data_IF_653743009967
#
_entry.id   IF_653743009967
#
_cell.length_a   1.000
_cell.length_b   1.000
_cell.length_c   1.000
_cell.angle_alpha   90.00
_cell.angle_beta   90.00
_cell.angle_gamma   90.00
#
_symmetry.space_group_name_H-M   'P 1'
#
loop_
_entity.id
_entity.type
_entity.pdbx_description
1 polymer ?
#
# COMPACT_ATOMS: atom_id res chain seq x y z
N UNK A 1 -3.61 -5.36 23.60
CA UNK A 1 -3.62 -4.51 23.22
C UNK A 1 -2.34 -3.83 23.42
N UNK A 2 -1.41 -3.37 22.74
CA UNK A 2 -0.50 -2.12 23.84
C UNK A 2 -1.05 -0.88 24.40
N UNK A 3 -0.26 -0.07 24.65
CA UNK A 3 -0.65 1.47 24.85
C UNK A 3 -0.78 2.30 23.67
N UNK A 4 -2.38 2.76 23.50
CA UNK A 4 -2.39 3.97 22.54
C UNK A 4 -2.65 5.18 23.24
N UNK A 5 -2.05 6.14 22.75
CA UNK A 5 -1.88 7.75 22.44
C UNK A 5 -2.27 8.24 21.45
N UNK A 6 -3.42 9.34 21.25
CA UNK A 6 -3.75 10.46 20.50
C UNK A 6 -3.36 11.48 20.52
N UNK A 7 -2.67 12.07 20.13
CA UNK A 7 -2.73 13.78 20.13
C UNK A 7 -3.15 14.51 18.83
N UNK A 8 -4.42 15.13 19.24
CA UNK A 8 -5.56 15.45 18.45
C UNK A 8 -5.52 17.11 18.51
N UNK A 9 -5.64 17.70 17.48
CA UNK A 9 -6.07 19.22 17.12
C UNK A 9 -6.72 19.71 15.57
N UNK A 10 -8.05 20.03 16.15
CA UNK A 10 -8.97 20.54 14.74
C UNK A 10 -8.67 22.01 14.47
N UNK A 11 -8.94 22.39 13.64
CA UNK A 11 -8.86 23.90 13.14
C UNK A 11 -9.60 25.14 14.16
N UNK A 12 -10.68 24.31 14.32
CA UNK A 12 -11.34 25.46 15.36
C UNK A 12 -11.24 25.46 16.88
N UNK A 13 -10.30 24.12 17.03
CA UNK A 13 -9.98 24.52 18.67
C UNK A 13 -8.43 25.51 18.66
N UNK A 14 -8.43 26.24 19.85
CA UNK A 14 -7.46 26.77 20.12
C UNK A 14 -6.06 26.23 20.71
N UNK A 15 -6.62 24.75 21.49
CA UNK A 15 -5.21 24.48 21.92
C UNK A 15 -5.66 22.80 21.37
N UNK A 16 -4.31 22.37 21.52
CA UNK A 16 -4.43 20.65 21.31
C UNK A 16 -4.36 19.83 22.44
N UNK A 17 -5.00 18.88 22.18
CA UNK A 17 -5.49 17.16 23.36
C UNK A 17 -4.36 16.11 22.99
N UNK A 18 -3.76 16.21 24.40
CA UNK A 18 -3.14 14.17 24.44
C UNK A 18 -4.36 13.65 25.05
N UNK A 19 -4.79 12.53 24.31
CA UNK A 19 -5.80 11.45 24.79
C UNK A 19 -4.69 10.01 25.01
N UNK A 20 -5.64 9.53 26.30
CA UNK A 20 -4.77 8.22 26.56
C UNK A 20 -5.87 7.16 26.60
N UNK A 21 -5.56 5.94 26.47
CA UNK A 21 -6.68 5.19 26.12
C UNK A 21 -6.72 4.13 27.03
N UNK A 22 -7.30 3.09 27.69
CA UNK A 22 -7.13 1.94 28.27
C UNK A 22 -7.50 0.81 27.14
N UNK A 23 -7.20 -0.58 27.55
CA UNK A 23 -7.19 -1.69 26.86
C UNK A 23 -8.50 -2.29 25.99
N UNK A 24 -9.88 -1.21 26.56
CA UNK A 24 -10.98 -1.81 25.91
C UNK A 24 -11.49 -0.43 24.96
N UNK A 25 -10.44 0.66 25.14
CA UNK A 25 -10.74 1.91 23.44
C UNK A 25 -11.10 3.10 25.07
N UNK A 26 -11.53 2.76 26.37
CA UNK A 26 -12.13 3.79 26.80
C UNK A 26 -11.09 5.07 27.21
N UNK A 27 -11.29 6.35 26.86
CA UNK A 27 -10.44 7.52 27.43
C UNK A 27 -10.63 7.42 28.79
N UNK A 28 -9.30 7.43 29.19
CA UNK A 28 -8.32 7.66 30.64
C UNK A 28 -8.28 8.87 30.93
N UNK A 29 -7.35 9.12 30.44
CA UNK A 29 -6.96 11.04 30.37
C UNK A 29 -7.17 11.73 29.47
N UNK A 30 -7.35 12.98 29.60
CA UNK A 30 -7.04 14.00 28.53
C UNK A 30 -6.22 15.15 29.19
N UNK A 31 -5.44 15.10 28.85
CA UNK A 31 -4.76 16.54 28.86
C UNK A 31 -4.13 17.71 27.82
N UNK A 32 -4.01 19.14 27.84
CA UNK A 32 -3.63 20.08 26.99
C UNK A 32 -1.95 19.49 26.27
N UNK A 33 -2.04 19.84 24.92
CA UNK A 33 -0.80 19.65 24.52
C UNK A 33 -0.43 20.99 23.72
N UNK A 34 0.77 21.22 23.32
CA UNK A 34 0.93 22.22 22.54
C UNK A 34 1.21 21.29 20.98
N UNK A 35 0.57 21.61 19.97
CA UNK A 35 0.96 21.41 18.53
C UNK A 35 0.39 22.03 17.79
N UNK A 36 0.79 21.71 16.35
CA UNK A 36 -0.19 22.35 14.83
C UNK A 36 -0.89 21.42 14.65
N UNK A 37 -2.33 21.72 13.92
CA UNK A 37 -3.22 20.95 13.76
C UNK A 37 -2.81 19.82 13.01
N UNK A 38 -3.83 18.67 12.75
CA UNK A 38 -3.73 17.33 12.34
C UNK A 38 -3.83 16.26 13.70
N UNK A 39 -3.69 15.18 13.73
CA UNK A 39 -3.51 13.69 14.43
C UNK A 39 -2.21 13.23 14.56
N UNK A 40 -1.74 12.93 15.78
CA UNK A 40 -0.58 11.82 15.95
C UNK A 40 -1.21 10.54 16.79
N UNK A 41 -1.53 9.71 16.16
CA UNK A 41 -1.76 8.26 17.09
C UNK A 41 -0.54 7.68 16.95
N UNK A 42 0.11 7.07 18.70
CA UNK A 42 0.88 6.55 18.93
C UNK A 42 0.83 5.41 19.60
N UNK A 43 0.94 4.18 19.40
CA UNK A 43 1.11 2.73 19.85
C UNK A 43 2.25 2.36 20.20
N UNK A 44 2.16 1.80 21.63
CA UNK A 44 3.25 1.72 22.75
C UNK A 44 3.42 0.35 22.81
N UNK A 45 4.26 -0.75 23.40
CA UNK A 45 4.49 -2.19 23.43
C UNK A 45 3.45 -3.08 22.82
N UNK A 46 3.32 -2.66 21.89
CA UNK A 46 2.30 -3.84 20.60
C UNK A 46 2.17 -5.64 21.13
N UNK A 47 1.03 -5.85 21.38
CA UNK A 47 1.28 -6.75 21.64
C UNK A 47 1.72 -7.53 23.37
N UNK A 48 1.95 -6.86 24.20
CA UNK A 48 2.61 -7.16 25.55
C UNK A 48 1.60 -7.41 26.25
N UNK A 49 0.40 -7.47 26.09
CA UNK A 49 -0.75 -8.50 26.90
C UNK A 49 -1.27 -10.06 26.32
N UNK A 50 -0.35 -10.14 25.46
CA UNK A 50 -0.52 -11.43 24.67
C UNK A 50 0.71 -12.18 24.26
N UNK A 51 1.39 -12.65 25.45
CA UNK A 51 2.47 -13.28 25.74
C UNK A 51 3.10 -13.55 24.26
N UNK A 52 2.39 -15.21 23.71
CA UNK A 52 2.80 -15.89 22.65
C UNK A 52 2.81 -14.98 21.61
N UNK A 53 1.87 -14.00 20.79
CA UNK A 53 2.17 -13.42 20.24
C UNK A 53 2.84 -12.32 19.69
N UNK A 54 3.38 -11.50 21.47
CA UNK A 54 4.35 -10.81 21.34
C UNK A 54 5.85 -11.51 21.41
N UNK A 55 6.32 -12.73 21.63
CA UNK A 55 6.93 -13.43 21.31
C UNK A 55 7.66 -13.55 20.00
N UNK A 56 6.24 -13.76 19.01
CA UNK A 56 6.46 -13.88 17.49
C UNK A 56 6.44 -13.06 17.28
N UNK A 57 6.06 -11.96 17.53
CA UNK A 57 5.87 -10.70 16.79
C UNK A 57 7.64 -10.01 16.59
N UNK A 58 8.39 -10.40 18.18
CA UNK A 58 9.31 -9.99 18.45
C UNK A 58 10.54 -11.02 17.55
N UNK A 59 10.37 -11.87 17.52
CA UNK A 59 11.26 -13.16 16.56
C UNK A 59 11.20 -12.60 14.94
N UNK A 60 9.91 -12.06 14.44
CA UNK A 60 9.73 -11.75 13.25
C UNK A 60 9.37 -10.54 12.73
N UNK A 61 10.05 -9.33 13.75
CA UNK A 61 10.11 -8.18 12.95
C UNK A 61 10.60 -7.39 12.16
N UNK A 62 11.69 -7.84 11.59
CA UNK A 62 12.39 -7.81 10.41
C UNK A 62 11.65 -8.17 9.21
N UNK A 63 10.99 -9.44 9.29
CA UNK A 63 9.42 -9.25 7.91
C UNK A 63 8.32 -8.76 8.31
N UNK A 64 7.50 -8.41 9.64
CA UNK A 64 6.93 -7.07 9.88
C UNK A 64 7.03 -5.95 9.57
N UNK A 65 8.35 -5.31 9.67
CA UNK A 65 8.59 -3.79 9.36
C UNK A 65 8.97 -3.97 7.80
N UNK A 66 9.12 -5.00 6.93
CA UNK A 66 8.97 -5.46 5.54
C UNK A 66 8.04 -5.26 4.83
N UNK A 67 6.82 -5.94 5.62
CA UNK A 67 5.27 -6.37 5.20
C UNK A 67 4.88 -4.88 5.68
N UNK A 68 4.82 -3.99 6.83
CA UNK A 68 4.40 -2.92 6.58
C UNK A 68 4.77 -2.11 5.92
N UNK A 69 6.34 -1.69 5.38
CA UNK A 69 6.61 -0.97 4.39
C UNK A 69 6.22 -1.14 2.93
N UNK A 70 5.87 -2.53 2.55
CA UNK A 70 5.24 -2.67 1.44
C UNK A 70 3.69 -2.47 1.19
N UNK A 71 3.03 -2.20 2.62
CA UNK A 71 1.97 -2.24 2.80
C UNK A 71 1.51 -0.15 2.41
N UNK A 72 2.54 0.80 3.21
CA UNK A 72 3.11 1.75 3.01
C UNK A 72 3.08 2.29 1.91
N UNK A 73 3.67 1.94 0.84
CA UNK A 73 4.64 2.15 -0.20
C UNK A 73 3.35 1.60 -1.16
N UNK A 74 2.15 1.02 -0.49
CA UNK A 74 1.23 0.82 -2.19
C UNK A 74 0.29 2.04 -1.85
N UNK A 75 0.22 2.88 -0.55
CA UNK A 75 -0.34 3.79 -0.62
C UNK A 75 0.28 4.81 -1.13
N UNK A 76 1.29 5.19 -0.88
CA UNK A 76 1.87 6.30 -1.43
C UNK A 76 1.89 6.20 -2.97
N UNK A 77 2.02 4.98 -3.62
CA UNK A 77 2.04 4.78 -5.08
C UNK A 77 0.43 5.46 -5.08
N UNK A 78 -0.65 5.05 -4.60
CA UNK A 78 -2.05 5.15 -5.23
C UNK A 78 -2.27 6.74 -4.70
N UNK A 79 -1.54 7.72 -3.83
CA UNK A 79 -1.95 8.70 -3.87
C UNK A 79 -0.86 9.12 -3.67
N UNK A 80 -0.46 9.55 -5.05
CA UNK A 80 0.59 10.64 -5.71
C UNK A 80 1.11 12.00 -4.80
N UNK A 81 -0.12 12.85 -4.09
CA UNK A 81 -0.33 14.21 -4.16
C UNK A 81 -0.36 13.67 -2.36
N UNK A 82 0.12 12.81 -1.83
CA UNK A 82 0.21 12.82 -0.16
C UNK A 82 1.87 12.70 0.04
N UNK A 83 2.48 13.44 0.97
CA UNK A 83 4.08 13.03 1.62
C UNK A 83 3.69 12.14 2.17
N UNK A 84 4.38 10.86 1.96
CA UNK A 84 4.75 9.89 2.74
C UNK A 84 6.26 9.85 3.54
N UNK A 85 6.17 9.81 4.37
CA UNK A 85 7.79 9.50 5.18
C UNK A 85 8.00 8.24 6.44
N UNK A 86 8.29 7.62 6.02
CA UNK A 86 8.11 5.91 7.00
C UNK A 86 10.10 6.12 7.47
N UNK A 87 10.32 6.26 8.87
CA UNK A 87 11.69 5.83 9.19
C UNK A 87 11.44 5.06 10.55
N UNK A 88 12.33 4.77 10.64
CA UNK A 88 13.11 3.42 11.48
C UNK A 88 13.76 4.13 12.45
N UNK A 89 13.76 3.94 13.77
CA UNK A 89 14.46 4.79 14.58
C UNK A 89 14.85 2.99 15.62
N UNK A 90 16.65 2.96 15.93
CA UNK A 90 16.84 2.11 17.06
C UNK A 90 17.29 2.55 18.06
N UNK A 91 16.65 2.08 18.83
CA UNK A 91 16.33 2.79 20.34
C UNK A 91 17.66 2.38 21.14
N UNK A 92 18.33 1.37 20.90
CA UNK A 92 19.57 0.99 21.57
C UNK A 92 20.95 0.20 20.69
N UNK A 93 21.91 0.33 21.23
CA UNK A 93 22.96 0.10 20.46
C UNK A 93 24.26 0.84 20.65
N UNK A 94 25.37 0.81 20.15
CA UNK A 94 26.90 1.29 19.38
C UNK A 94 26.02 1.86 17.93
N UNK A 95 25.82 2.81 17.43
CA UNK A 95 25.14 2.63 15.75
C UNK A 95 23.63 3.15 16.07
N UNK A 96 23.15 4.06 17.58
CA UNK A 96 22.20 4.44 17.95
C UNK A 96 21.83 5.28 16.65
N UNK A 97 20.81 5.39 15.88
CA UNK A 97 20.51 6.12 14.73
C UNK A 97 18.72 6.22 13.69
N UNK A 98 18.84 7.64 13.25
CA UNK A 98 17.19 7.33 12.37
C UNK A 98 17.61 6.80 10.83
N UNK A 99 17.12 5.94 10.46
CA UNK A 99 16.99 5.73 9.34
C UNK A 99 15.50 5.80 8.44
N UNK A 100 15.65 6.37 6.87
CA UNK A 100 14.74 6.65 6.37
C UNK A 100 14.42 5.71 5.73
N UNK A 101 13.58 4.57 5.66
CA UNK A 101 13.22 3.88 4.74
C UNK A 101 12.27 4.32 3.77
N UNK A 102 11.75 5.43 3.74
CA UNK A 102 11.02 5.86 2.39
C UNK A 102 10.78 7.27 2.76
N UNK A 103 11.03 8.00 2.13
CA UNK A 103 9.75 9.25 2.13
C UNK A 103 9.38 9.96 0.39
N UNK A 104 8.34 10.06 0.03
CA UNK A 104 8.03 10.64 -0.96
C UNK A 104 8.10 12.54 -1.00
N UNK A 105 7.61 13.02 -2.09
CA UNK A 105 7.33 14.69 -2.10
C UNK A 105 6.22 14.77 -2.29
N UNK A 106 4.63 14.35 -2.13
CA UNK A 106 3.48 14.04 -2.79
C UNK A 106 3.15 15.26 -4.37
N UNK A 107 4.49 15.43 -4.67
CA UNK A 107 4.14 15.70 -6.40
C UNK A 107 3.89 15.18 -7.52
N UNK A 108 3.67 13.61 -7.25
CA UNK A 108 3.42 12.83 -8.51
C UNK A 108 2.25 13.53 -9.45
N UNK A 109 2.56 13.53 -10.40
CA UNK A 109 1.50 13.81 -11.31
C UNK A 109 0.55 12.22 -12.04
N UNK A 110 1.47 11.01 -12.31
CA UNK A 110 0.95 9.86 -12.69
C UNK A 110 1.50 9.14 -12.13
N UNK A 111 1.12 7.58 -12.44
CA UNK A 111 1.63 6.46 -12.06
C UNK A 111 3.05 5.90 -11.79
N UNK A 112 3.70 6.87 -13.60
CA UNK A 112 5.15 6.51 -13.06
C UNK A 112 5.64 7.02 -12.20
N UNK A 113 5.83 8.52 -12.60
CA UNK A 113 6.06 9.13 -11.29
C UNK A 113 6.10 8.78 -9.68
N UNK A 114 4.70 8.32 -9.61
CA UNK A 114 4.36 7.93 -8.15
C UNK A 114 5.35 6.29 -7.94
N UNK A 115 5.50 5.80 -8.96
CA UNK A 115 6.14 4.84 -8.73
C UNK A 115 7.77 4.75 -8.18
N UNK A 116 7.85 5.56 -9.22
CA UNK A 116 9.41 5.98 -9.31
C UNK A 116 9.87 6.56 -7.97
N UNK A 117 9.17 7.67 -7.49
CA UNK A 117 9.27 7.58 -6.31
C UNK A 117 9.34 6.96 -4.76
N UNK A 118 8.87 5.94 -4.92
CA UNK A 118 8.28 5.13 -3.81
C UNK A 118 9.03 3.65 -4.33
N UNK A 119 9.89 3.35 -5.14
CA UNK A 119 9.97 1.67 -6.04
C UNK A 119 12.09 2.11 -6.92
N UNK A 120 12.07 3.31 -6.83
CA UNK A 120 13.17 3.90 -7.34
C UNK A 120 12.86 3.82 -9.14
N UNK A 121 13.70 4.78 -9.71
CA UNK A 121 13.89 5.02 -11.21
C UNK A 121 14.28 3.56 -11.96
N UNK A 122 15.25 3.28 -11.27
CA UNK A 122 15.80 1.86 -11.67
C UNK A 122 14.53 0.55 -11.69
N UNK A 123 14.28 0.92 -10.49
CA UNK A 123 12.83 -0.15 -10.60
C UNK A 123 11.68 -0.16 -12.17
N UNK A 124 11.84 0.77 -12.60
CA UNK A 124 10.68 1.15 -13.71
C UNK A 124 11.42 1.43 -14.73
N UNK A 125 12.58 0.94 -14.99
CA UNK A 125 13.47 1.30 -16.03
C UNK A 125 13.00 0.06 -17.38
N UNK A 126 12.79 0.92 -18.66
CA UNK A 126 11.73 0.11 -19.85
C UNK A 126 10.12 -0.15 -19.26
N UNK A 127 10.00 0.08 -18.23
CA UNK A 127 8.14 -0.19 -17.97
C UNK A 127 7.52 0.28 -18.94
N UNK A 128 6.35 -0.19 -19.35
CA UNK A 128 5.49 0.60 -20.81
C UNK A 128 4.01 1.02 -19.37
N UNK A 129 3.75 1.78 -20.11
CA UNK A 129 2.22 2.58 -19.88
C UNK A 129 0.62 1.67 -20.54
N UNK A 130 0.37 1.39 -19.28
CA UNK A 130 -1.18 0.63 -19.97
C UNK A 130 -2.25 1.68 -20.09
N UNK A 131 -3.19 1.62 -21.02
CA UNK A 131 -4.48 2.38 -20.68
C UNK A 131 -5.28 1.66 -21.31
N UNK A 132 -6.67 1.37 -20.55
CA UNK A 132 -7.69 0.56 -21.39
C UNK A 132 -9.01 0.85 -20.62
N UNK A 133 -10.35 1.11 -21.60
CA UNK A 133 -11.63 1.24 -20.73
C UNK A 133 -12.58 0.10 -21.58
N UNK A 134 -12.97 -0.64 -20.70
CA UNK A 134 -14.26 -1.66 -20.65
C UNK A 134 -15.02 -1.49 -20.15
N UNK A 135 -16.27 -1.66 -20.71
CA UNK A 135 -17.59 -1.90 -19.55
C UNK A 135 -17.78 -1.38 -18.56
N UNK A 136 -17.28 -0.11 -18.29
CA UNK A 136 -17.20 0.92 -17.26
C UNK A 136 -16.43 0.70 -16.41
N UNK A 137 -15.17 -0.08 -16.54
CA UNK A 137 -14.13 0.03 -16.00
C UNK A 137 -13.21 0.77 -16.71
N UNK A 138 -12.19 1.71 -15.83
CA UNK A 138 -10.91 2.28 -16.41
C UNK A 138 -9.83 1.29 -15.86
N UNK A 139 -8.77 1.36 -16.55
CA UNK A 139 -7.82 0.87 -16.05
C UNK A 139 -6.29 1.15 -16.85
N UNK A 140 -5.72 1.99 -15.91
CA UNK A 140 -4.18 2.36 -16.01
C UNK A 140 -3.52 2.08 -15.14
N UNK A 141 -1.75 2.25 -15.71
CA UNK A 141 -0.81 1.82 -15.39
C UNK A 141 0.31 1.23 -15.55
N UNK A 142 1.42 0.51 -15.25
CA UNK A 142 2.47 0.25 -16.06
C UNK A 142 2.90 -1.18 -15.67
N UNK A 143 3.59 -1.76 -17.10
CA UNK A 143 4.29 -3.09 -16.70
C UNK A 143 5.42 -3.49 -17.51
N UNK A 144 6.07 -4.04 -16.67
CA UNK A 144 7.52 -4.48 -17.60
C UNK A 144 7.52 -5.05 -18.31
N UNK A 145 8.44 -3.99 -19.45
CA UNK A 145 8.54 -4.85 -20.57
C UNK A 145 9.00 -6.39 -20.76
N UNK A 146 9.01 -7.22 -21.69
CA UNK A 146 8.89 -8.47 -22.18
C UNK A 146 10.42 -9.23 -20.99
N UNK A 147 11.62 -8.57 -21.97
CA UNK A 147 13.04 -9.12 -21.59
C UNK A 147 13.41 -8.17 -20.46
N UNK A 148 12.76 -7.81 -19.42
CA UNK A 148 12.83 -7.03 -18.35
C UNK A 148 12.11 -8.08 -17.06
N UNK A 149 12.17 -7.44 -15.73
CA UNK A 149 11.13 -7.61 -14.45
C UNK A 149 12.23 -8.12 -13.39
N UNK A 150 11.69 -8.74 -12.41
CA UNK A 150 12.45 -8.77 -10.78
C UNK A 150 12.28 -10.43 -10.23
N UNK A 151 13.11 -10.75 -9.28
CA UNK A 151 12.78 -11.75 -9.01
C UNK A 151 12.33 -12.48 -8.16
N UNK A 152 11.28 -11.48 -8.28
CA UNK A 152 10.22 -11.35 -7.08
C UNK A 152 8.90 -11.08 -7.53
N UNK A 153 7.82 -11.28 -7.24
CA UNK A 153 6.42 -10.47 -7.23
C UNK A 153 6.26 -9.76 -6.28
N UNK A 154 7.60 -9.10 -5.84
CA UNK A 154 7.27 -7.57 -4.86
C UNK A 154 6.77 -6.46 -5.52
N UNK A 155 6.84 -6.18 -6.89
CA UNK A 155 6.55 -4.82 -7.67
C UNK A 155 5.19 -5.30 -8.18
N UNK A 156 4.20 -6.17 -7.27
CA UNK A 156 3.11 -6.02 -8.04
C UNK A 156 2.16 -5.65 -7.15
N UNK A 157 1.45 -4.34 -7.79
CA UNK A 157 0.89 -3.51 -6.98
C UNK A 157 -0.56 -3.24 -7.75
N UNK A 158 -1.75 -3.88 -7.03
CA UNK A 158 -3.25 -3.54 -7.36
C UNK A 158 -3.77 -2.52 -7.23
N UNK A 159 -4.69 -1.43 -7.71
CA UNK A 159 -5.52 -0.51 -6.92
C UNK A 159 -6.96 -0.75 -7.44
N UNK A 160 -8.14 -0.87 -6.49
CA UNK A 160 -9.30 -0.20 -7.40
C UNK A 160 -10.13 1.05 -6.57
N UNK A 161 -9.98 1.65 -7.56
CA UNK A 161 -10.38 3.14 -6.85
C UNK A 161 -9.64 3.77 -5.83
N UNK A 162 -8.41 4.00 -6.24
CA UNK A 162 -7.22 4.25 -5.25
C UNK A 162 -7.35 3.59 -4.41
N UNK A 163 -7.44 2.68 -3.67
CA UNK A 163 -7.62 1.23 -3.01
C UNK A 163 -6.53 0.80 -2.76
N UNK A 164 -5.24 0.64 -2.09
CA UNK A 164 -4.51 -1.01 -2.83
C UNK A 164 -5.13 -2.09 -1.90
N UNK A 165 -5.25 -3.10 -3.16
CA UNK A 165 -6.11 -4.20 -2.67
C UNK A 165 -4.89 -5.81 -3.17
N UNK A 166 -5.32 -6.94 -2.68
CA UNK A 166 -4.63 -7.96 -2.84
C UNK A 166 -4.86 -8.21 -4.34
N UNK A 167 -3.40 -8.97 -5.42
CA UNK A 167 -3.77 -8.96 -6.99
C UNK A 167 -5.06 -10.03 -6.92
N UNK A 168 -5.68 -9.68 -7.59
CA UNK A 168 -7.07 -10.14 -8.28
C UNK A 168 -6.72 -11.49 -8.87
N UNK A 169 -6.85 -12.94 -8.10
CA UNK A 169 -6.24 -14.56 -8.33
C UNK A 169 -6.20 -14.77 -9.73
N UNK A 170 -7.23 -14.58 -10.95
CA UNK A 170 -7.15 -14.29 -12.29
C UNK A 170 -6.57 -13.59 -12.92
N UNK A 171 -6.48 -12.05 -12.64
CA UNK A 171 -5.70 -11.15 -13.03
C UNK A 171 -4.13 -11.55 -13.30
N UNK A 172 -4.08 -11.44 -11.82
CA UNK A 172 -2.76 -12.00 -10.97
C UNK A 172 -1.82 -13.06 -12.29
N UNK A 173 -2.55 -14.86 -12.27
CA UNK A 173 -2.21 -15.14 -12.97
C UNK A 173 -2.07 -15.31 -14.50
N UNK A 174 -2.90 -14.78 -15.44
CA UNK A 174 -3.24 -14.56 -16.50
C UNK A 174 -1.67 -13.28 -16.75
N UNK A 175 -1.85 -12.55 -15.84
CA UNK A 175 -0.70 -11.73 -16.28
C UNK A 175 0.79 -12.12 -16.28
N UNK A 176 1.40 -13.07 -15.21
CA UNK A 176 2.11 -13.53 -14.79
C UNK A 176 2.40 -14.57 -16.02
N UNK A 177 1.14 -15.82 -16.50
CA UNK A 177 1.66 -16.84 -17.64
C UNK A 177 1.64 -16.29 -18.59
N UNK A 178 1.05 -14.93 -19.15
CA UNK A 178 1.33 -14.22 -20.82
C UNK A 178 2.99 -14.02 -20.18
N UNK A 179 3.03 -13.16 -18.99
CA UNK A 179 4.76 -12.50 -19.39
C UNK A 179 5.90 -13.94 -19.14
N UNK A 180 5.93 -14.66 -18.50
CA UNK A 180 6.23 -15.71 -18.49
C UNK A 180 6.35 -16.60 -20.11
N UNK A 181 5.82 -16.88 -20.79
CA UNK A 181 5.89 -17.01 -22.06
C UNK A 181 7.13 -16.25 -23.21
N UNK A 182 7.53 -15.24 -22.68
CA UNK A 182 8.16 -14.24 -23.17
C UNK A 182 9.67 -14.42 -22.16
N UNK A 183 9.69 -14.59 -20.52
CA UNK A 183 10.30 -14.37 -19.56
C UNK A 183 10.19 -15.63 -18.69
N UNK A 184 10.22 -16.47 -18.60
CA UNK A 184 10.20 -17.62 -18.04
C UNK A 184 10.64 -17.58 -16.20
N UNK A 185 12.07 -16.42 -16.11
CA UNK A 185 13.11 -16.69 -15.21
C UNK A 185 12.43 -15.23 -14.17
N UNK A 186 11.60 -14.24 -14.82
CA UNK A 186 11.71 -12.85 -14.23
C UNK A 186 9.96 -12.67 -13.78
N UNK A 187 9.57 -12.21 -13.04
CA UNK A 187 8.70 -11.39 -12.38
C UNK A 187 8.00 -10.20 -13.26
N UNK A 188 7.13 -9.61 -13.55
CA UNK A 188 6.58 -8.56 -13.78
C UNK A 188 6.66 -7.74 -12.80
N UNK A 189 6.94 -6.10 -13.07
CA UNK A 189 6.62 -5.14 -12.02
C UNK A 189 5.32 -4.96 -13.05
N UNK A 190 4.38 -4.89 -11.81
CA UNK A 190 3.14 -4.86 -12.28
C UNK A 190 2.18 -3.46 -11.62
N UNK A 191 1.65 -2.68 -11.94
CA UNK A 191 1.14 -1.27 -11.13
C UNK A 191 -0.27 -1.41 -12.19
N UNK A 192 -1.08 -1.84 -11.58
CA UNK A 192 -2.64 -1.97 -12.20
C UNK A 192 -3.62 -0.91 -11.67
N UNK A 193 -4.16 -0.01 -11.63
CA UNK A 193 -5.09 1.10 -11.33
C UNK A 193 -6.25 1.09 -12.06
N UNK A 194 -7.48 0.18 -11.43
CA UNK A 194 -9.06 0.18 -11.93
C UNK A 194 -9.54 0.78 -10.98
N UNK A 195 -10.33 1.72 -12.06
CA UNK A 195 -11.90 2.76 -11.71
C UNK A 195 -12.96 2.29 -12.15
N UNK A 196 -14.40 2.14 -11.24
CA UNK A 196 -15.08 1.70 -11.95
C UNK A 196 -16.31 2.22 -10.61
N UNK A 197 -17.40 2.51 -11.10
CA UNK A 197 -18.75 3.43 -10.46
C UNK A 197 -18.68 1.92 -9.27
N UNK A 198 -19.38 3.16 -8.17
CA UNK A 198 -19.26 2.43 -6.59
C UNK A 198 -20.42 1.03 -6.80
N UNK A 199 -21.51 0.85 -7.64
CA UNK A 199 -21.93 0.01 -8.23
C UNK A 199 -21.56 -1.51 -8.20
N UNK A 200 -20.64 -0.98 -8.73
CA UNK A 200 -19.77 -2.21 -9.50
C UNK A 200 -18.67 -3.28 -8.64
N UNK A 201 -18.29 -2.13 -7.53
CA UNK A 201 -17.16 -3.02 -6.85
C UNK A 201 -17.79 -3.25 -5.04
N UNK A 202 -17.83 -4.23 -4.36
CA UNK A 202 -18.10 -4.58 -3.24
C UNK A 202 -16.93 -4.66 -2.55
N UNK A 203 -16.01 -3.50 -1.90
CA UNK A 203 -15.14 -3.31 -0.63
C UNK A 203 -15.25 -3.99 1.05
N UNK A 204 -16.65 -4.52 0.79
CA UNK A 204 -17.12 -5.01 2.30
C UNK A 204 -16.77 -6.54 2.43
N UNK A 205 -15.56 -7.18 1.39
CA UNK A 205 -15.72 -8.53 1.37
C UNK A 205 -15.06 -8.94 2.71
N UNK A 206 -13.68 -8.59 3.24
CA UNK A 206 -13.29 -9.22 4.36
C UNK A 206 -12.37 -7.99 5.06
N UNK A 207 -12.82 -8.65 6.53
CA UNK A 207 -12.19 -7.47 7.32
C UNK A 207 -11.06 -6.93 7.39
N UNK A 208 -9.94 -7.20 6.59
CA UNK A 208 -8.44 -6.67 6.50
C UNK A 208 -9.14 -5.64 4.89
N UNK A 209 -10.13 -5.75 4.48
CA UNK A 209 -10.49 -5.26 3.07
C UNK A 209 -10.13 -5.10 2.40
N UNK A 210 -8.65 -6.30 2.30
CA UNK A 210 -7.82 -6.20 0.98
C UNK A 210 -8.17 -7.13 -0.18
N UNK A 211 -9.69 -7.33 -0.12
CA UNK A 211 -10.15 -8.36 -1.03
C UNK A 211 -11.07 -7.45 -1.36
N UNK A 212 -11.42 -7.57 -2.94
CA UNK A 212 -12.64 -6.63 -3.31
C UNK A 212 -13.10 -7.59 -4.51
N UNK A 213 -14.95 -7.42 -4.42
CA UNK A 213 -15.48 -8.28 -5.04
C UNK A 213 -16.09 -7.69 -6.66
N UNK A 214 -15.70 -8.20 -7.40
CA UNK A 214 -16.28 -7.48 -8.78
C UNK A 214 -17.42 -7.85 -9.43
N UNK A 215 -18.47 -6.68 -9.54
CA UNK A 215 -20.15 -7.37 -9.68
C UNK A 215 -19.71 -8.36 -10.99
N UNK A 216 -19.16 -8.44 -12.26
CA UNK A 216 -19.05 -8.85 -13.43
C UNK A 216 -18.21 -9.51 -13.89
N UNK A 217 -17.77 -10.60 -13.05
CA UNK A 217 -16.31 -11.91 -13.21
C UNK A 217 -16.98 -12.83 -14.56
N UNK A 218 -18.24 -12.92 -14.77
CA UNK A 218 -18.84 -13.80 -15.68
C UNK A 218 -18.94 -13.52 -16.83
N UNK A 219 -18.89 -12.54 -17.64
CA UNK A 219 -18.97 -12.52 -18.78
C UNK A 219 -18.53 -12.35 -19.84
N UNK A 220 -16.60 -11.58 -19.50
CA UNK A 220 -15.89 -10.74 -20.29
C UNK A 220 -14.71 -11.40 -19.82
N UNK A 221 -14.22 -12.23 -19.58
CA UNK A 221 -12.53 -12.85 -19.15
C UNK A 221 -11.38 -12.54 -20.49
N UNK A 222 -12.39 -12.35 -21.98
CA UNK A 222 -11.57 -12.28 -23.01
C UNK A 222 -11.10 -10.81 -23.50
N UNK A 223 -12.62 -10.17 -23.16
CA UNK A 223 -12.55 -8.92 -23.68
C UNK A 223 -11.64 -7.55 -23.29
N UNK A 224 -11.90 -7.77 -22.05
CA UNK A 224 -11.35 -6.83 -20.71
C UNK A 224 -9.93 -6.78 -21.26
N UNK A 225 -9.21 -7.52 -21.68
CA UNK A 225 -7.67 -7.68 -21.79
C UNK A 225 -6.95 -7.92 -22.54
N UNK A 226 -8.07 -8.06 -23.75
CA UNK A 226 -7.10 -8.05 -25.30
C UNK A 226 -6.25 -6.67 -25.47
N UNK A 227 -6.44 -5.74 -24.53
CA UNK A 227 -5.37 -4.57 -24.69
C UNK A 227 -3.66 -5.19 -24.30
N UNK A 228 -4.00 -6.56 -23.26
CA UNK A 228 -2.62 -6.56 -22.93
C UNK A 228 -1.41 -7.81 -23.50
N UNK A 229 -2.36 -8.02 -24.48
CA UNK A 229 -1.66 -9.24 -25.81
C UNK A 229 -0.58 -8.08 -26.78
N UNK A 230 -1.59 -7.08 -26.71
CA UNK A 230 -0.97 -6.13 -28.20
C UNK A 230 0.16 -4.97 -27.32
N UNK A 231 0.01 -5.43 -26.26
CA UNK A 231 1.37 -4.08 -25.70
C UNK A 231 2.90 -5.23 -25.00
N UNK A 232 2.82 -6.17 -25.34
CA UNK A 232 4.05 -7.06 -25.50
C UNK A 232 4.28 -7.94 -26.66
#
# INVERSE_FOLDING_TARGET
MGDMTIATKTVHESAACLLSYDRFGRLVSRSALARETGTTVSVRELFKRLPVRHREFQKNAKAQVSATLRLIQAYAVAQPEVRFSVVSEKLRGPGGGRTTLMATSGTARNWTQAAAAVLGDAALSGALPLAATMEGWEVEGLISPPFGGRRSRDAQLFFVNRRPVDPPKRIAKLINDTYHQYNSRAWPLVILAFTAPQGLVDVNVTPDKKTVFLHHEAGSGSSLWCPLGSSF
#
